data_IF_092580880372
#
_entry.id   IF_092580880372
#
_cell.length_a   1.000
_cell.length_b   1.000
_cell.length_c   1.000
_cell.angle_alpha   90.00
_cell.angle_beta   90.00
_cell.angle_gamma   90.00
#
_symmetry.space_group_name_H-M   'P 1'
#
loop_
_entity.id
_entity.type
_entity.pdbx_description
1 polymer ?
#
# COMPACT_ATOMS: atom_id res chain seq x y z
N UNK A 1 25.74 -41.51 -43.90
CA UNK A 1 25.66 -40.03 -43.09
C UNK A 1 24.65 -39.56 -42.66
N UNK A 2 24.60 -40.33 -41.37
CA UNK A 2 23.81 -40.20 -40.06
C UNK A 2 23.76 -38.86 -39.55
N UNK A 3 23.43 -37.62 -39.19
CA UNK A 3 23.67 -36.47 -38.37
C UNK A 3 23.28 -36.83 -37.25
N UNK A 4 24.13 -37.09 -35.89
CA UNK A 4 23.79 -37.65 -35.12
C UNK A 4 23.70 -36.01 -34.52
N UNK A 5 22.54 -35.68 -34.01
CA UNK A 5 21.99 -34.17 -33.31
C UNK A 5 22.54 -33.91 -31.74
N UNK A 6 23.37 -33.66 -30.97
CA UNK A 6 23.71 -33.68 -30.32
C UNK A 6 23.28 -32.44 -29.23
N UNK A 7 21.99 -33.04 -28.63
CA UNK A 7 21.55 -32.02 -27.95
C UNK A 7 22.28 -31.98 -26.66
N UNK A 8 22.62 -30.54 -26.92
CA UNK A 8 23.01 -30.25 -25.40
C UNK A 8 22.39 -29.97 -24.23
N UNK A 9 22.77 -30.71 -22.88
CA UNK A 9 22.51 -30.66 -21.57
C UNK A 9 23.32 -29.47 -20.84
N UNK A 10 22.45 -28.78 -20.16
CA UNK A 10 23.14 -27.56 -19.41
C UNK A 10 22.37 -28.18 -17.94
N UNK A 11 23.63 -27.38 -17.00
CA UNK A 11 23.33 -27.49 -15.64
C UNK A 11 23.40 -26.21 -15.14
N UNK A 12 22.82 -25.74 -14.38
CA UNK A 12 22.92 -24.09 -13.43
C UNK A 12 22.73 -24.76 -12.29
N UNK A 13 23.60 -24.13 -11.44
CA UNK A 13 23.77 -23.85 -10.03
C UNK A 13 24.28 -22.46 -9.56
N UNK A 14 23.79 -22.29 -8.12
CA UNK A 14 24.15 -21.14 -7.80
C UNK A 14 25.56 -21.19 -6.66
N UNK A 15 26.53 -20.90 -7.14
CA UNK A 15 27.65 -20.80 -6.11
C UNK A 15 27.62 -19.85 -5.16
N UNK A 16 27.12 -18.53 -5.35
CA UNK A 16 26.97 -17.51 -4.41
C UNK A 16 25.49 -17.18 -4.30
N UNK A 17 25.12 -17.15 -3.17
CA UNK A 17 23.87 -16.39 -2.78
C UNK A 17 23.82 -14.84 -2.96
N UNK A 18 22.52 -14.43 -3.63
CA UNK A 18 22.51 -12.84 -3.65
C UNK A 18 22.60 -12.46 -2.41
N UNK A 19 23.25 -11.39 -2.28
CA UNK A 19 23.38 -10.45 -1.17
C UNK A 19 23.23 -9.41 -1.63
N UNK A 20 22.55 -8.30 -2.45
CA UNK A 20 21.85 -7.09 -2.96
C UNK A 20 20.53 -7.51 -1.68
N UNK A 21 20.02 -6.05 -1.19
CA UNK A 21 18.75 -6.16 -0.37
C UNK A 21 17.97 -5.40 -1.11
N UNK A 22 17.06 -5.99 -1.74
CA UNK A 22 15.43 -5.33 -2.74
C UNK A 22 14.65 -4.45 -2.01
N UNK A 23 14.07 -5.35 -0.94
CA UNK A 23 12.91 -4.61 -0.04
C UNK A 23 13.26 -5.27 1.70
N UNK A 24 12.83 -4.38 1.98
CA UNK A 24 12.82 -4.54 3.77
C UNK A 24 11.81 -3.82 4.51
N UNK A 25 10.88 -5.00 5.33
CA UNK A 25 9.63 -4.60 6.19
C UNK A 25 10.23 -5.01 7.68
N UNK A 26 9.10 -4.43 8.72
CA UNK A 26 9.35 -4.53 10.09
C UNK A 26 7.90 -4.26 10.63
N UNK A 27 7.42 -5.37 11.29
CA UNK A 27 6.22 -5.62 12.32
C UNK A 27 6.39 -6.84 12.99
N UNK A 28 5.12 -7.09 13.78
CA UNK A 28 5.06 -8.43 14.23
C UNK A 28 4.08 -9.09 13.49
N UNK A 29 5.33 -10.35 13.07
CA UNK A 29 5.25 -11.35 11.71
C UNK A 29 5.01 -12.76 12.22
N UNK A 30 5.97 -12.65 13.18
CA UNK A 30 6.16 -14.40 14.11
C UNK A 30 5.30 -14.35 15.55
N UNK A 31 4.97 -13.70 15.96
CA UNK A 31 3.98 -13.17 17.23
C UNK A 31 3.40 -11.85 17.33
N UNK A 32 3.02 -11.77 17.99
CA UNK A 32 2.05 -10.31 18.21
C UNK A 32 2.77 -9.04 18.92
N UNK A 33 3.75 -10.06 19.64
CA UNK A 33 4.66 -8.91 20.71
C UNK A 33 5.80 -9.03 20.01
N UNK A 34 6.55 -9.84 19.32
CA UNK A 34 7.83 -9.99 18.68
C UNK A 34 7.88 -8.98 17.85
N UNK A 35 8.92 -8.47 17.63
CA UNK A 35 9.24 -7.17 16.47
C UNK A 35 9.88 -7.83 15.48
N UNK A 36 10.12 -8.06 14.40
CA UNK A 36 10.56 -8.53 12.80
C UNK A 36 11.07 -7.61 12.05
N UNK A 37 12.10 -7.88 11.80
CA UNK A 37 12.94 -7.20 10.19
C UNK A 37 12.92 -8.68 9.31
N UNK A 38 11.87 -8.56 7.85
CA UNK A 38 12.30 -8.75 6.89
C UNK A 38 13.00 -8.58 6.03
N UNK A 39 13.68 -9.25 5.35
CA UNK A 39 14.73 -9.36 4.27
C UNK A 39 14.39 -9.42 3.16
N UNK A 40 13.99 -9.51 1.69
CA UNK A 40 13.98 -9.56 0.49
C UNK A 40 15.59 -9.40 -0.11
N UNK A 41 15.85 -10.97 -0.63
CA UNK A 41 17.34 -10.77 -1.41
C UNK A 41 16.90 -11.20 -2.70
N UNK A 42 16.55 -11.01 -3.82
CA UNK A 42 16.35 -10.93 -5.11
C UNK A 42 14.96 -12.18 -4.44
N UNK A 43 14.99 -14.12 -4.66
CA UNK A 43 14.12 -14.75 -4.66
C UNK A 43 14.04 -15.20 -3.18
N UNK A 44 14.73 -14.54 -2.00
CA UNK A 44 14.72 -14.66 -0.91
C UNK A 44 14.35 -14.01 0.25
N UNK A 45 13.79 -15.02 1.24
CA UNK A 45 13.12 -14.09 2.45
C UNK A 45 14.50 -14.62 3.55
N UNK A 46 14.79 -13.46 4.45
CA UNK A 46 15.16 -13.74 5.92
C UNK A 46 14.52 -13.18 6.65
N UNK A 47 14.12 -13.55 7.62
CA UNK A 47 13.37 -13.29 8.74
C UNK A 47 14.06 -13.00 10.14
N UNK A 48 14.30 -12.08 10.71
CA UNK A 48 15.05 -11.83 11.82
C UNK A 48 13.68 -11.65 12.88
N UNK A 49 14.31 -11.64 14.26
CA UNK A 49 13.66 -11.29 15.70
C UNK A 49 14.78 -9.79 15.98
N UNK A 50 14.37 -9.11 16.21
CA UNK A 50 14.93 -7.92 16.97
C UNK A 50 15.39 -7.86 18.15
N UNK A 51 16.20 -8.44 19.06
CA UNK A 51 16.70 -8.32 19.74
C UNK A 51 17.86 -7.52 21.04
N UNK A 52 17.90 -6.75 21.92
CA UNK A 52 18.68 -5.35 22.62
C UNK A 52 20.53 -5.85 22.31
N UNK A 53 20.90 -7.26 21.47
CA UNK A 53 22.35 -8.13 21.18
C UNK A 53 21.81 -7.36 19.98
N UNK A 54 20.69 -7.57 19.25
CA UNK A 54 21.09 -7.24 17.32
C UNK A 54 19.82 -7.92 17.01
N UNK A 55 19.95 -8.65 15.84
CA UNK A 55 19.41 -9.77 14.58
C UNK A 55 19.64 -10.65 15.21
N UNK A 56 18.39 -11.58 15.24
CA UNK A 56 18.63 -13.22 15.67
C UNK A 56 18.03 -13.58 14.16
N UNK A 57 18.77 -14.11 13.14
CA UNK A 57 17.81 -15.15 12.02
C UNK A 57 17.06 -16.13 12.87
N UNK A 58 15.58 -16.40 12.28
CA UNK A 58 14.80 -16.95 12.60
C UNK A 58 14.22 -18.06 11.45
N UNK A 59 13.94 -17.62 10.32
CA UNK A 59 14.19 -18.57 9.16
C UNK A 59 14.34 -17.68 7.65
N UNK A 60 15.01 -18.85 7.08
CA UNK A 60 15.49 -18.41 5.67
C UNK A 60 14.11 -19.06 4.66
N UNK A 61 13.68 -18.39 3.67
CA UNK A 61 12.31 -19.33 2.66
C UNK A 61 12.91 -18.78 1.62
N UNK A 62 13.21 -19.52 0.29
CA UNK A 62 13.10 -19.21 -0.85
C UNK A 62 11.51 -19.30 -1.67
N UNK A 63 11.71 -18.15 -2.56
CA UNK A 63 10.32 -17.66 -3.06
C UNK A 63 10.76 -18.44 -4.90
N UNK A 64 9.78 -18.82 -5.08
CA UNK A 64 10.24 -19.46 -6.74
C UNK A 64 9.68 -18.57 -7.74
N UNK A 65 10.45 -17.24 -7.81
CA UNK A 65 10.41 -16.09 -8.53
C UNK A 65 10.83 -14.88 -7.93
N UNK A 66 11.46 -14.02 -8.73
CA UNK A 66 11.99 -12.87 -7.83
C UNK A 66 11.10 -11.88 -7.36
N UNK A 67 10.94 -11.56 -6.34
CA UNK A 67 10.16 -10.77 -5.27
C UNK A 67 9.98 -9.10 -6.12
N UNK A 68 8.81 -8.78 -6.28
CA UNK A 68 9.21 -7.64 -6.90
C UNK A 68 8.00 -6.25 -6.29
N UNK A 69 7.34 -6.54 -5.30
CA UNK A 69 6.80 -5.97 -3.60
C UNK A 69 6.75 -7.48 -2.55
N UNK A 70 7.11 -6.65 -1.46
CA UNK A 70 7.12 -7.57 -0.58
C UNK A 70 6.25 -6.57 0.83
N UNK A 71 5.43 -6.63 1.25
CA UNK A 71 4.68 -5.88 2.36
C UNK A 71 3.90 -6.75 3.69
N UNK A 72 4.17 -5.98 4.80
CA UNK A 72 3.65 -6.37 5.73
C UNK A 72 1.72 -5.42 6.18
N UNK A 73 1.04 -6.58 6.63
CA UNK A 73 -0.41 -5.81 7.07
C UNK A 73 -0.87 -6.61 8.24
N UNK A 74 -1.81 -5.98 9.00
CA UNK A 74 -2.56 -6.96 10.23
C UNK A 74 -3.93 -7.64 9.30
N UNK A 75 -4.52 -8.61 8.91
CA UNK A 75 -5.60 -8.38 8.50
C UNK A 75 -6.73 -8.37 9.72
N UNK A 76 -7.89 -8.79 8.96
CA UNK A 76 -9.04 -8.35 10.49
C UNK A 76 -8.96 -9.72 11.26
N UNK A 77 -9.37 -9.13 12.68
CA UNK A 77 -9.18 -9.85 13.74
C UNK A 77 -8.20 -10.90 13.68
N UNK A 78 -6.95 -10.59 13.60
CA UNK A 78 -5.34 -11.12 13.63
C UNK A 78 -4.58 -10.39 14.82
N UNK A 79 -4.36 -11.17 15.33
CA UNK A 79 -3.20 -10.22 16.46
C UNK A 79 -1.46 -10.05 16.03
N UNK A 80 -1.59 -10.72 15.13
CA UNK A 80 -0.05 -10.73 14.45
C UNK A 80 0.31 -10.62 12.75
N UNK A 81 0.71 -9.76 12.07
CA UNK A 81 0.93 -9.77 10.86
C UNK A 81 1.00 -10.87 9.47
N UNK A 82 0.42 -10.81 8.58
CA UNK A 82 0.63 -11.29 7.39
C UNK A 82 1.57 -10.97 6.49
N UNK A 83 2.04 -11.62 5.26
CA UNK A 83 3.10 -11.07 4.67
C UNK A 83 2.97 -11.27 3.11
N UNK A 84 2.51 -9.88 2.76
CA UNK A 84 2.23 -10.21 0.80
C UNK A 84 3.22 -10.05 0.34
N UNK A 85 3.63 -11.09 -0.76
CA UNK A 85 4.43 -11.13 -1.67
C UNK A 85 3.73 -11.54 -3.28
N UNK A 86 4.74 -10.04 -4.00
CA UNK A 86 3.96 -10.40 -5.33
C UNK A 86 5.47 -10.36 -6.23
N UNK A 87 5.56 -11.41 -7.30
CA UNK A 87 6.59 -11.62 -7.88
C UNK A 87 6.73 -10.33 -8.92
N UNK A 88 7.92 -10.56 -10.01
CA UNK A 88 7.79 -10.23 -11.03
C UNK A 88 6.86 -10.63 -12.86
N UNK A 89 6.64 -12.33 -12.08
CA UNK A 89 5.60 -13.15 -12.71
C UNK A 89 4.34 -12.98 -12.43
N UNK A 90 3.68 -12.17 -11.64
CA UNK A 90 2.50 -11.81 -11.05
C UNK A 90 1.75 -12.89 -10.05
N UNK A 91 2.79 -13.71 -9.87
CA UNK A 91 2.35 -14.31 -8.58
C UNK A 91 2.05 -13.80 -7.51
N UNK A 92 0.92 -13.83 -7.05
CA UNK A 92 0.84 -13.07 -5.39
C UNK A 92 0.92 -14.03 -4.90
N UNK A 93 0.98 -13.81 -3.18
CA UNK A 93 0.77 -14.90 -1.97
C UNK A 93 0.53 -14.13 -0.90
N UNK A 94 -0.09 -14.53 0.42
CA UNK A 94 -0.31 -14.39 1.33
C UNK A 94 0.52 -15.39 2.15
N UNK A 95 1.46 -14.51 3.36
CA UNK A 95 2.33 -16.08 3.81
C UNK A 95 1.92 -15.34 5.27
N UNK A 96 1.69 -16.44 6.18
CA UNK A 96 1.44 -16.87 7.34
C UNK A 96 2.34 -17.51 8.07
N UNK A 97 2.84 -17.09 9.28
CA UNK A 97 4.20 -17.77 10.36
C UNK A 97 3.44 -18.58 10.90
N UNK A 98 3.62 -19.73 11.24
CA UNK A 98 2.92 -20.68 12.27
C UNK A 98 4.48 -21.61 13.17
N UNK A 99 3.89 -21.46 14.35
CA UNK A 99 4.82 -22.62 15.12
C UNK A 99 4.34 -23.92 15.48
N UNK A 100 4.99 -24.89 14.80
CA UNK A 100 5.15 -26.17 15.18
C UNK A 100 6.11 -26.88 15.41
N UNK A 101 6.10 -27.41 16.66
CA UNK A 101 7.17 -28.54 16.87
C UNK A 101 8.39 -27.32 17.62
N UNK A 102 7.80 -26.10 18.31
CA UNK A 102 8.82 -25.46 18.63
C UNK A 102 10.30 -24.61 16.83
N UNK A 103 9.58 -25.25 15.98
CA UNK A 103 10.14 -24.77 14.26
C UNK A 103 9.07 -23.93 13.69
N UNK A 104 9.67 -22.75 13.21
CA UNK A 104 9.04 -21.62 12.49
C UNK A 104 8.84 -22.14 10.90
N UNK A 105 7.61 -22.38 11.07
CA UNK A 105 7.06 -22.54 9.33
C UNK A 105 6.53 -21.67 9.16
N UNK A 106 6.37 -21.18 7.67
CA UNK A 106 5.53 -20.34 6.60
C UNK A 106 4.81 -20.80 5.97
N UNK A 107 3.79 -20.60 5.88
CA UNK A 107 2.45 -21.26 5.00
C UNK A 107 2.24 -20.28 4.05
N UNK A 108 1.62 -20.41 2.98
CA UNK A 108 0.94 -19.39 1.96
C UNK A 108 -0.76 -19.76 2.05
N UNK A 109 -0.87 -19.05 3.16
CA UNK A 109 -2.94 -18.96 3.33
C UNK A 109 -3.90 -18.72 1.80
N UNK A 110 -2.90 -17.78 0.79
CA UNK A 110 -4.14 -17.47 -0.31
C UNK A 110 -2.73 -17.35 -1.26
N UNK A 111 -2.91 -17.34 -2.49
CA UNK A 111 -1.96 -17.26 -3.62
C UNK A 111 -2.80 -17.16 -5.15
N UNK A 112 -2.42 -16.62 -6.06
CA UNK A 112 -3.07 -16.63 -7.22
C UNK A 112 -2.03 -16.08 -8.41
N UNK A 113 -2.42 -15.91 -10.04
CA UNK A 113 -1.41 -14.95 -10.62
C UNK A 113 -2.73 -14.26 -10.82
N UNK A 114 -1.88 -13.03 -10.77
CA UNK A 114 -2.73 -11.58 -11.07
C UNK A 114 -2.23 -10.95 -12.44
N UNK A 115 -1.72 -11.41 -13.41
CA UNK A 115 -0.83 -10.79 -14.37
C UNK A 115 -2.72 -10.26 -15.49
N UNK A 116 -2.62 -9.09 -15.85
CA UNK A 116 -3.25 -8.99 -17.32
C UNK A 116 -3.15 -9.43 -17.91
N UNK A 117 -4.23 -10.16 -19.33
CA UNK A 117 -3.80 -10.82 -20.29
C UNK A 117 -3.83 -9.60 -21.57
N UNK A 118 -4.04 -8.47 -21.06
CA UNK A 118 -4.34 -7.16 -21.95
C UNK A 118 -3.85 -5.78 -21.38
N UNK A 119 -2.51 -5.10 -21.74
CA UNK A 119 -2.41 -3.96 -20.82
C UNK A 119 -0.95 -3.93 -21.69
N UNK A 120 -0.83 -2.64 -21.30
CA UNK A 120 0.71 -1.81 -21.30
C UNK A 120 0.96 -1.57 -19.99
N UNK A 121 1.73 -1.89 -20.09
CA UNK A 121 3.03 -2.53 -18.73
C UNK A 121 3.37 -1.06 -18.16
N UNK A 122 2.92 -0.79 -17.23
CA UNK A 122 3.54 0.82 -16.69
C UNK A 122 4.92 0.90 -16.44
N UNK A 123 5.74 2.10 -17.17
CA UNK A 123 7.02 2.09 -17.18
C UNK A 123 7.56 2.40 -16.01
N UNK A 124 6.76 2.75 -15.07
CA UNK A 124 7.34 3.39 -13.40
C UNK A 124 7.16 1.58 -12.23
N UNK A 125 7.07 0.95 -13.19
CA UNK A 125 7.76 -1.02 -12.41
C UNK A 125 6.01 -1.05 -12.06
N UNK A 126 6.20 -1.81 -10.57
CA UNK A 126 4.38 -2.46 -10.21
C UNK A 126 4.80 -1.54 -8.68
N UNK A 127 3.44 -0.90 -8.82
CA UNK A 127 3.13 -0.35 -7.35
C UNK A 127 1.96 -1.39 -6.59
N UNK A 128 2.31 -1.90 -5.35
CA UNK A 128 1.53 -2.14 -4.66
C UNK A 128 1.22 -1.86 -3.15
N UNK A 129 0.19 -1.38 -2.60
CA UNK A 129 -0.22 -1.07 -1.47
C UNK A 129 -1.61 -1.72 -1.03
N UNK A 130 -1.70 -1.83 0.32
CA UNK A 130 -2.29 -2.23 1.44
C UNK A 130 -3.13 -1.61 1.86
N UNK A 131 -4.68 -1.47 2.52
CA UNK A 131 -5.20 -0.46 3.15
C UNK A 131 -4.96 -0.99 4.50
N UNK A 132 -5.03 0.22 5.29
CA UNK A 132 -4.41 0.40 6.75
C UNK A 132 -5.41 -0.58 7.91
N UNK A 133 -6.48 -0.65 7.39
CA UNK A 133 -7.37 -1.44 8.07
C UNK A 133 -7.48 -3.30 7.48
N UNK A 134 -6.36 -3.39 6.61
CA UNK A 134 -6.19 -4.86 6.38
C UNK A 134 -7.38 -5.21 5.29
N UNK A 135 -8.28 -4.39 4.51
CA UNK A 135 -9.28 -4.24 3.93
C UNK A 135 -9.51 -4.91 2.45
N UNK A 136 -8.43 -4.33 1.76
CA UNK A 136 -8.01 -4.36 0.23
C UNK A 136 -6.33 -4.34 -0.08
N UNK A 137 -6.00 -4.97 -1.18
CA UNK A 137 -4.87 -4.77 -1.35
C UNK A 137 -4.92 -4.03 -2.91
N UNK A 138 -4.59 -2.47 -3.35
CA UNK A 138 -4.94 -2.13 -4.75
C UNK A 138 -3.36 -2.47 -5.22
N UNK A 139 -3.30 -3.13 -6.67
CA UNK A 139 -2.11 -3.15 -7.85
C UNK A 139 -2.14 -1.98 -8.82
N UNK A 140 -1.33 -1.94 -9.10
CA UNK A 140 -0.98 -0.86 -10.40
C UNK A 140 0.11 -1.27 -11.27
N UNK A 141 -0.24 -2.64 -12.50
CA UNK A 141 0.31 -3.88 -12.97
C UNK A 141 0.56 -2.90 -14.46
N UNK A 142 -0.57 -1.95 -15.03
CA UNK A 142 -0.72 -1.66 -16.58
C UNK A 142 -1.17 -0.26 -16.24
N UNK A 143 -0.93 0.93 -17.02
CA UNK A 143 -1.67 1.94 -17.27
C UNK A 143 -2.98 1.75 -17.30
N UNK A 144 -3.43 2.84 -16.75
CA UNK A 144 -4.98 3.07 -16.73
C UNK A 144 -5.69 1.96 -16.13
N UNK A 145 -5.27 1.14 -15.41
CA UNK A 145 -6.01 -0.17 -14.51
C UNK A 145 -5.73 -0.28 -13.22
N UNK A 146 -6.28 -0.26 -12.50
CA UNK A 146 -5.61 -0.14 -10.87
C UNK A 146 -6.95 -1.53 -10.51
N UNK A 147 -6.10 -2.91 -9.86
CA UNK A 147 -6.53 -4.02 -9.40
C UNK A 147 -6.50 -4.49 -8.06
N UNK A 148 -8.01 -4.43 -8.26
CA UNK A 148 -8.20 -4.50 -6.45
C UNK A 148 -8.61 -6.40 -5.59
N UNK A 149 -7.64 -6.55 -4.86
CA UNK A 149 -7.74 -8.01 -4.60
C UNK A 149 -8.43 -7.41 -2.63
N UNK A 150 -9.77 -8.30 -2.85
CA UNK A 150 -10.71 -8.46 -1.44
C UNK A 150 -10.18 -8.67 -0.53
N UNK A 151 -9.51 -8.93 0.81
CA UNK A 151 -8.91 -9.27 1.69
C UNK A 151 -9.93 -10.20 2.21
N UNK A 152 -10.62 -11.20 2.02
CA UNK A 152 -10.88 -12.40 2.84
C UNK A 152 -10.49 -13.73 3.59
N UNK A 153 -10.57 -13.51 4.92
CA UNK A 153 -9.86 -14.16 5.65
C UNK A 153 -10.17 -15.60 5.20
N UNK A 154 -11.67 -16.21 4.69
CA UNK A 154 -12.15 -17.57 3.81
C UNK A 154 -11.59 -18.27 2.86
N UNK A 155 -10.88 -16.86 2.00
CA UNK A 155 -10.42 -17.46 0.63
C UNK A 155 -9.03 -18.01 0.56
N UNK A 156 -8.61 -18.89 -0.11
CA UNK A 156 -7.15 -19.17 0.09
C UNK A 156 -7.07 -18.73 -1.93
N UNK A 157 -7.68 -18.41 -2.25
CA UNK A 157 -7.47 -17.66 -3.95
C UNK A 157 -7.82 -15.84 -3.56
N UNK A 158 -6.62 -15.33 -4.33
CA UNK A 158 -6.20 -14.33 -4.72
C UNK A 158 -7.25 -13.84 -5.50
N UNK A 159 -8.41 -13.53 -5.61
CA UNK A 159 -9.50 -13.33 -6.41
C UNK A 159 -9.18 -11.24 -6.59
N UNK A 160 -9.08 -10.99 -8.12
CA UNK A 160 -9.00 -9.70 -8.06
C UNK A 160 -9.88 -9.16 -9.43
N UNK A 161 -10.08 -7.67 -8.70
CA UNK A 161 -11.18 -6.91 -9.84
C UNK A 161 -10.57 -5.72 -10.71
N UNK A 162 -10.25 -5.47 -11.80
CA UNK A 162 -9.81 -4.63 -12.68
C UNK A 162 -10.66 -3.34 -12.61
N UNK A 163 -10.35 -2.70 -12.22
CA UNK A 163 -11.31 -1.11 -12.09
C UNK A 163 -10.40 -0.21 -13.30
N UNK A 164 -10.83 1.07 -14.32
CA UNK A 164 -10.48 1.69 -14.90
C UNK A 164 -10.24 3.11 -14.12
N UNK A 165 -8.97 3.36 -14.55
CA UNK A 165 -8.70 5.07 -14.19
C UNK A 165 -8.68 5.75 -15.53
N UNK A 166 -8.65 6.89 -15.11
CA UNK A 166 -8.51 8.05 -16.28
C UNK A 166 -6.80 8.33 -16.32
N UNK A 167 -6.15 8.38 -14.94
CA UNK A 167 -4.45 8.68 -15.07
C UNK A 167 -3.97 7.60 -14.98
N UNK A 168 -3.17 7.91 -16.34
CA UNK A 168 -2.47 6.47 -17.35
C UNK A 168 -1.29 6.79 -16.41
N UNK A 169 -0.12 7.66 -15.97
CA UNK A 169 0.92 7.96 -15.62
C UNK A 169 1.24 7.87 -14.24
N UNK A 170 0.87 6.97 -13.57
CA UNK A 170 0.87 7.07 -11.73
C UNK A 170 2.16 7.43 -11.31
N UNK A 171 3.03 8.44 -10.81
CA UNK A 171 4.20 7.77 -10.39
C UNK A 171 4.29 7.27 -8.71
N UNK A 172 3.26 7.61 -7.84
CA UNK A 172 3.05 7.03 -6.59
C UNK A 172 1.59 7.00 -6.21
N UNK A 173 1.41 5.52 -5.46
CA UNK A 173 0.18 5.56 -5.07
C UNK A 173 0.09 4.89 -3.95
N UNK A 174 -0.84 5.85 -2.67
CA UNK A 174 -0.73 5.09 -1.93
C UNK A 174 -2.61 4.65 -0.62
N UNK A 175 -2.86 4.11 0.21
CA UNK A 175 -4.03 4.50 1.00
C UNK A 175 -3.92 4.86 2.22
N UNK A 176 -4.97 6.07 2.20
CA UNK A 176 -5.10 7.05 2.98
C UNK A 176 -5.22 6.38 4.39
N UNK A 177 -5.11 6.92 5.77
CA UNK A 177 -5.74 6.28 7.39
C UNK A 177 -6.65 7.10 7.52
N UNK A 178 -7.81 6.64 8.28
CA UNK A 178 -8.59 7.41 9.00
C UNK A 178 -9.99 7.42 8.22
N UNK A 179 -9.80 6.49 6.84
CA UNK A 179 -10.95 6.99 5.43
C UNK A 179 -12.25 5.44 5.61
N UNK A 180 -13.28 5.96 6.40
CA UNK A 180 -14.45 4.73 6.99
C UNK A 180 -14.70 4.10 5.67
N UNK A 181 -14.04 4.21 4.32
CA UNK A 181 -14.48 3.47 3.08
C UNK A 181 -12.59 3.23 2.51
N UNK A 182 -11.98 2.66 2.02
CA UNK A 182 -10.72 2.59 1.19
C UNK A 182 -10.78 3.85 0.58
N UNK A 183 -9.57 4.69 0.73
CA UNK A 183 -9.71 5.52 0.11
C UNK A 183 -7.78 5.92 -0.86
N UNK A 184 -7.72 5.97 -1.88
CA UNK A 184 -6.59 5.66 -2.26
C UNK A 184 -6.00 7.56 -2.47
N UNK A 185 -4.85 8.20 -2.62
CA UNK A 185 -3.60 9.05 -2.83
C UNK A 185 -3.04 8.68 -4.31
N UNK A 186 -3.03 9.47 -5.07
CA UNK A 186 -2.34 9.19 -6.18
C UNK A 186 -1.69 10.43 -6.97
N UNK A 187 -0.26 10.28 -7.13
CA UNK A 187 0.48 11.06 -7.93
C UNK A 187 0.74 10.63 -9.15
N UNK A 188 0.22 11.73 -9.74
CA UNK A 188 -0.20 11.29 -11.36
C UNK A 188 0.00 12.21 -12.46
N UNK A 189 1.21 12.04 -13.57
CA UNK A 189 1.11 13.04 -14.33
C UNK A 189 0.47 13.35 -15.69
N UNK A 190 0.32 14.45 -16.38
CA UNK A 190 -0.04 14.92 -17.84
C UNK A 190 0.79 16.02 -18.54
N UNK A 191 0.19 16.26 -19.31
CA UNK A 191 0.40 17.20 -19.77
C UNK A 191 0.74 18.73 -19.41
N UNK A 192 -0.21 19.11 -18.88
CA UNK A 192 0.16 20.19 -17.71
C UNK A 192 1.05 20.11 -16.12
N UNK A 193 1.51 18.66 -15.67
CA UNK A 193 2.33 18.80 -14.68
C UNK A 193 2.03 17.68 -14.05
N UNK A 194 2.38 17.58 -13.08
CA UNK A 194 2.36 16.92 -11.61
C UNK A 194 1.15 16.94 -10.62
N UNK A 195 0.05 16.05 -10.51
CA UNK A 195 -1.27 16.40 -10.01
C UNK A 195 -1.63 15.69 -8.95
N UNK A 196 -1.97 15.52 -7.98
CA UNK A 196 -2.51 14.75 -6.57
C UNK A 196 -4.11 14.43 -7.07
N UNK A 197 -4.30 13.61 -7.26
CA UNK A 197 -6.09 12.79 -6.78
C UNK A 197 -6.30 12.33 -5.50
N UNK A 198 -7.02 11.80 -4.92
CA UNK A 198 -8.37 11.04 -4.13
C UNK A 198 -9.20 10.38 -4.58
N UNK A 199 -9.53 9.04 -4.72
CA UNK A 199 -10.52 7.90 -4.88
C UNK A 199 -10.44 7.28 -3.74
N UNK A 200 -12.28 7.16 -3.55
CA UNK A 200 -12.53 6.55 -2.97
C UNK A 200 -13.09 4.99 -3.15
N UNK A 201 -13.08 4.15 -2.70
CA UNK A 201 -13.86 2.71 -3.47
C UNK A 201 -14.99 2.16 -2.60
N UNK A 202 -15.99 1.85 -3.14
CA UNK A 202 -17.06 1.00 -3.18
C UNK A 202 -16.65 -0.46 -3.25
N UNK A 203 -16.28 -1.51 -2.31
CA UNK A 203 -15.94 -2.96 -2.36
C UNK A 203 -17.19 -3.35 -2.51
N UNK A 204 -18.56 -3.06 -2.77
CA UNK A 204 -19.84 -3.78 -2.65
C UNK A 204 -19.88 -3.48 -4.53
N UNK A 205 -20.10 -2.43 -5.20
CA UNK A 205 -20.31 -1.92 -6.15
C UNK A 205 -19.10 -2.29 -7.27
N UNK A 206 -17.80 -2.11 -6.58
CA UNK A 206 -16.60 -2.62 -7.42
C UNK A 206 -16.05 -1.01 -8.29
N UNK A 207 -16.74 0.32 -8.02
CA UNK A 207 -16.54 1.40 -8.50
C UNK A 207 -15.68 2.24 -7.56
N UNK A 208 -15.52 3.33 -8.24
CA UNK A 208 -14.88 4.53 -7.49
C UNK A 208 -16.05 5.53 -7.42
N UNK A 209 -16.30 5.66 -6.22
CA UNK A 209 -17.71 6.68 -6.07
C UNK A 209 -17.22 8.32 -5.64
N UNK A 210 -16.49 8.44 -5.32
CA UNK A 210 -15.78 9.87 -4.99
C UNK A 210 -14.50 9.98 -5.35
N UNK A 211 -14.67 11.41 -5.68
CA UNK A 211 -13.06 12.55 -5.43
C UNK A 211 -12.84 12.84 -4.40
N UNK A 212 -12.59 12.64 -3.16
CA UNK A 212 -12.67 13.32 -1.52
C UNK A 212 -11.91 15.20 -1.86
N UNK A 213 -10.89 14.94 -2.87
CA UNK A 213 -10.22 16.23 -2.63
C UNK A 213 -9.03 15.28 -4.04
N UNK A 214 -8.95 16.97 -4.88
CA UNK A 214 -7.48 16.67 -5.35
C UNK A 214 -6.86 18.16 -5.24
N UNK A 215 -5.77 18.35 -6.03
CA UNK A 215 -4.44 19.40 -5.88
C UNK A 215 -3.87 19.14 -7.54
N UNK A 216 -4.36 20.41 -7.87
CA UNK A 216 -3.64 20.32 -9.49
C UNK A 216 -2.20 21.38 -9.23
N UNK A 217 -1.48 20.79 -10.36
CA UNK A 217 0.15 21.74 -10.44
C UNK A 217 0.97 21.87 -8.99
N UNK A 218 0.93 20.61 -8.84
CA UNK A 218 2.25 20.46 -7.63
C UNK A 218 3.38 20.25 -8.07
N UNK A 219 4.76 20.58 -7.46
CA UNK A 219 5.72 20.62 -8.24
C UNK A 219 6.20 19.31 -8.99
N UNK A 220 6.84 19.81 -9.98
CA UNK A 220 7.34 19.12 -11.48
C UNK A 220 7.80 17.65 -11.06
N UNK A 221 8.98 17.56 -9.93
CA UNK A 221 9.39 16.60 -9.48
C UNK A 221 9.39 15.96 -7.94
N UNK A 222 8.12 16.01 -7.86
CA UNK A 222 7.17 15.50 -6.77
C UNK A 222 7.26 13.89 -6.61
N UNK A 223 7.37 13.06 -6.44
CA UNK A 223 7.66 11.71 -6.70
C UNK A 223 7.15 11.09 -5.51
N UNK A 224 7.23 11.11 -3.86
CA UNK A 224 6.91 10.28 -3.17
C UNK A 224 5.40 11.06 -2.71
N UNK A 225 4.64 10.26 -2.40
CA UNK A 225 3.66 10.30 -0.91
C UNK A 225 3.48 9.26 0.23
N UNK A 226 3.58 9.92 1.14
CA UNK A 226 3.45 9.54 2.64
C UNK A 226 2.30 9.64 3.07
N UNK A 227 1.81 8.60 2.90
CA UNK A 227 0.30 8.63 3.81
C UNK A 227 0.84 8.77 5.72
N UNK A 228 -0.35 9.83 6.31
CA UNK A 228 -0.03 9.92 7.42
C UNK A 228 -0.71 9.45 8.45
N UNK A 229 -0.98 8.05 9.41
CA UNK A 229 -0.91 7.67 10.56
C UNK A 229 -1.96 8.87 11.05
N UNK A 230 -2.91 7.76 11.87
CA UNK A 230 -4.05 8.63 12.80
C UNK A 230 -2.87 9.14 14.24
N UNK A 231 -3.24 9.93 15.03
CA UNK A 231 -4.37 11.11 14.49
C UNK A 231 -4.41 12.19 13.48
N UNK A 232 -3.32 12.26 12.50
CA UNK A 232 -3.29 13.64 11.92
C UNK A 232 -3.68 13.16 10.82
N UNK A 233 -4.07 11.78 10.05
CA UNK A 233 -4.38 11.72 8.78
C UNK A 233 -3.87 12.81 7.58
N UNK A 234 -4.02 12.39 6.46
CA UNK A 234 -3.39 13.43 5.28
C UNK A 234 -2.44 12.46 4.51
N UNK A 235 -1.58 12.95 4.23
CA UNK A 235 -0.53 12.72 3.25
C UNK A 235 0.89 13.76 3.04
N UNK A 236 1.93 13.47 3.39
CA UNK A 236 2.80 13.83 2.52
C UNK A 236 3.33 14.20 1.19
N UNK A 237 3.96 14.82 0.92
CA UNK A 237 4.07 14.93 -0.61
C UNK A 237 5.32 15.31 -1.00
N UNK A 238 6.52 14.77 -1.69
CA UNK A 238 8.21 14.95 -1.39
C UNK A 238 8.15 14.95 -2.78
N UNK A 239 8.70 16.15 -3.27
CA UNK A 239 9.50 16.47 -4.74
C UNK A 239 11.09 16.54 -4.38
N UNK A 240 11.33 17.74 -5.81
CA UNK A 240 13.16 17.52 -5.11
C UNK A 240 13.20 18.72 -4.50
N UNK A 241 12.17 20.08 -5.06
CA UNK A 241 12.65 21.47 -3.80
C UNK A 241 11.59 21.80 -2.88
N UNK A 242 10.45 20.71 -2.80
CA UNK A 242 9.38 21.26 -1.89
C UNK A 242 8.67 19.89 -0.99
N UNK A 243 8.09 20.14 0.00
CA UNK A 243 7.90 18.67 0.93
C UNK A 243 6.06 19.64 1.22
N UNK A 244 5.03 19.21 0.46
CA UNK A 244 4.13 19.52 0.71
C UNK A 244 3.05 18.35 2.06
N UNK A 245 2.39 19.03 2.70
CA UNK A 245 1.32 18.08 3.50
C UNK A 245 -0.55 18.56 3.22
N UNK A 246 -0.89 17.64 3.16
CA UNK A 246 -2.38 17.93 3.07
C UNK A 246 -3.36 16.31 3.35
N UNK A 247 -4.14 17.54 4.09
CA UNK A 247 -5.31 16.86 5.18
C UNK A 247 -6.54 18.07 4.74
N UNK A 248 -7.35 17.02 4.35
CA UNK A 248 -8.99 17.79 3.62
C UNK A 248 -9.83 16.58 4.44
N UNK A 249 -9.14 15.38 5.06
CA UNK A 249 -10.31 14.45 5.39
C UNK A 249 -10.54 14.34 6.96
N UNK A 250 -9.95 15.51 7.95
CA UNK A 250 -10.12 15.83 9.04
C UNK A 250 -11.35 16.40 9.32
N UNK A 251 -11.18 17.66 8.13
CA UNK A 251 -12.64 18.48 8.12
C UNK A 251 -14.24 17.99 7.99
N UNK A 252 -14.28 16.95 6.64
CA UNK A 252 -15.23 17.10 6.00
C UNK A 252 -15.77 15.68 6.93
N UNK A 253 -15.03 14.56 7.58
CA UNK A 253 -15.72 13.70 7.90
C UNK A 253 -16.12 14.02 9.16
N UNK A 254 -15.30 15.00 10.47
CA UNK A 254 -15.51 15.28 11.48
C UNK A 254 -16.94 16.18 11.25
N UNK A 255 -17.08 16.81 10.44
CA UNK A 255 -18.62 17.56 9.46
C UNK A 255 -19.12 16.70 9.30
N UNK A 256 -19.10 15.10 9.22
CA UNK A 256 -20.17 14.52 9.45
C UNK A 256 -20.21 13.88 10.35
N UNK A 257 -19.35 13.34 11.32
CA UNK A 257 -19.79 12.59 12.28
C UNK A 257 -20.69 13.53 13.67
N UNK A 258 -20.11 14.77 13.24
CA UNK A 258 -20.83 15.61 13.92
C UNK A 258 -21.91 15.91 13.82
N UNK A 259 -22.49 16.09 12.52
CA UNK A 259 -24.07 15.78 12.27
C UNK A 259 -24.58 14.78 12.18
N UNK A 260 -23.92 13.45 11.96
CA UNK A 260 -24.65 12.02 12.25
C UNK A 260 -25.11 12.19 13.95
N UNK A 261 -24.37 12.67 14.93
CA UNK A 261 -24.08 13.07 16.11
C UNK A 261 -25.47 14.32 16.40
N UNK A 262 -25.19 14.67 15.85
CA UNK A 262 -26.86 15.95 15.90
C UNK A 262 -28.14 15.61 15.46
N UNK A 263 -27.56 14.55 14.64
CA UNK A 263 -29.47 14.18 14.26
C UNK A 263 -29.41 12.78 14.72
N UNK A 264 -28.93 12.33 15.51
CA UNK A 264 -29.77 11.39 16.65
C UNK A 264 -30.11 11.91 17.72
N UNK A 265 -29.92 13.53 18.24
CA UNK A 265 -30.83 14.20 18.75
C UNK A 265 -32.16 14.68 18.29
N UNK A 266 -33.37 14.65 18.73
CA UNK A 266 -34.86 15.06 18.12
C UNK A 266 -34.75 16.42 18.20
N UNK A 267 -34.24 16.88 16.79
CA UNK A 267 -34.39 18.39 16.67
C UNK A 267 -35.80 19.13 17.19
N UNK A 268 -35.37 20.32 18.04
CA UNK A 268 -36.73 20.91 18.30
C UNK A 268 -36.00 22.08 16.56
N UNK A 269 -37.59 22.11 16.02
CA UNK A 269 -37.39 23.49 15.08
C UNK A 269 -37.52 24.65 15.26
N UNK A 270 -36.49 25.36 14.90
CA UNK A 270 -36.92 26.75 14.02
C UNK A 270 -35.91 27.06 13.33
N UNK A 271 -36.56 27.87 12.39
CA UNK A 271 -35.76 28.14 10.80
C UNK A 271 -35.09 29.21 10.76
N UNK A 272 -34.36 29.20 9.78
CA UNK A 272 -34.24 30.68 8.91
C UNK A 272 -33.48 30.05 7.91
N UNK A 273 -33.03 30.56 6.77
CA UNK A 273 -32.20 31.45 5.48
C UNK A 273 -31.48 30.49 4.52
N UNK A 274 -31.77 30.86 3.55
CA UNK A 274 -31.29 30.20 2.16
C UNK A 274 -30.03 31.34 2.06
N UNK A 275 -28.98 30.75 1.67
CA UNK A 275 -27.58 31.79 1.16
C UNK A 275 -26.61 30.68 0.77
N UNK A 276 -26.53 31.15 -0.70
CA UNK A 276 -25.34 30.82 -1.32
C UNK A 276 -23.96 30.97 -0.69
N UNK A 277 -22.73 30.10 -0.54
CA UNK A 277 -21.49 30.36 -0.06
C UNK A 277 -20.93 29.64 -1.26
N UNK A 278 -20.17 30.82 -1.95
CA UNK A 278 -19.20 30.43 -2.63
C UNK A 278 -17.61 29.50 -2.22
N UNK A 279 -17.01 28.60 -3.03
CA UNK A 279 -16.00 27.87 -2.91
C UNK A 279 -15.01 28.98 -2.62
N UNK A 280 -14.25 28.86 -1.68
CA UNK A 280 -12.88 29.45 -0.98
C UNK A 280 -11.77 28.80 -1.15
N UNK A 281 -10.75 29.24 -1.96
CA UNK A 281 -9.64 28.49 -1.94
C UNK A 281 -8.77 27.50 -0.49
N UNK A 282 -8.59 26.34 -0.88
CA UNK A 282 -8.01 25.73 0.51
C UNK A 282 -6.04 26.64 0.70
N UNK A 283 -6.22 27.27 2.12
CA UNK A 283 -5.10 27.29 2.00
C UNK A 283 -3.59 26.68 2.09
N UNK A 284 -2.63 26.48 1.49
CA UNK A 284 -1.54 25.30 1.03
C UNK A 284 -0.80 26.28 2.08
N UNK A 285 -0.16 24.97 3.36
CA UNK A 285 0.25 25.81 4.77
C UNK A 285 1.78 24.60 4.28
N UNK A 286 2.49 25.59 4.00
CA UNK A 286 3.96 25.18 3.56
C UNK A 286 4.45 25.11 5.04
N UNK A 287 5.13 23.18 5.15
CA UNK A 287 5.33 22.45 6.21
C UNK A 287 7.01 22.76 6.28
N UNK A 288 7.12 23.46 7.29
CA UNK A 288 8.82 23.40 8.15
C UNK A 288 9.62 21.90 8.26
N UNK A 289 10.76 21.79 7.74
CA UNK A 289 11.73 20.86 8.10
C UNK A 289 11.68 20.20 9.46
N UNK A 290 11.38 21.35 10.69
CA UNK A 290 11.03 20.94 11.98
C UNK A 290 9.66 20.15 12.24
N UNK A 291 9.09 20.72 11.47
CA UNK A 291 7.78 19.43 11.20
C UNK A 291 7.68 18.46 10.92
N UNK A 292 8.11 18.19 10.04
CA UNK A 292 8.62 16.86 9.07
C UNK A 292 9.26 15.75 10.10
N UNK A 293 10.60 17.04 10.71
CA UNK A 293 11.03 15.82 11.92
C UNK A 293 10.42 15.27 12.87
N UNK A 294 9.35 16.33 13.68
CA UNK A 294 8.34 15.72 14.54
C UNK A 294 7.20 15.03 13.90
N UNK A 295 6.84 15.19 12.60
CA UNK A 295 5.70 14.15 12.40
C UNK A 295 6.58 12.68 12.15
N UNK A 296 8.30 12.60 11.86
CA UNK A 296 8.84 11.13 11.36
C UNK A 296 9.19 10.77 13.21
N UNK A 297 9.70 12.10 13.89
CA UNK A 297 9.56 11.52 15.59
C UNK A 297 8.64 10.74 16.03
N UNK A 298 7.06 11.32 15.68
CA UNK A 298 5.84 11.15 16.20
C UNK A 298 5.53 9.76 15.80
N UNK A 299 5.63 9.32 14.42
CA UNK A 299 5.46 8.42 13.47
C UNK A 299 6.38 6.89 14.11
N UNK A 300 7.43 7.53 14.75
CA UNK A 300 8.55 6.35 15.38
C UNK A 300 8.05 6.03 16.63
N UNK A 301 7.45 7.19 17.33
CA UNK A 301 6.74 6.51 18.82
C UNK A 301 5.71 5.35 18.87
N UNK A 302 5.00 5.40 17.51
CA UNK A 302 3.62 4.94 17.39
C UNK A 302 4.18 3.11 16.71
N UNK A 303 4.93 3.80 16.40
CA UNK A 303 5.49 1.50 16.11
C UNK A 303 6.90 1.20 17.33
#
# INVERSE_FOLDING_TARGET
MTDCHYNPYHIYSSAVRSTAIEQCVSGHFTSEIDLNLIVAKNSRLEIFLVTPEGLSQMEEVKIYGKIAVMLLFRPQNSLKDSLFILTNRYNAMILESKFIDNELEIHTRAHGNVADRIGKISENGIIAVIDPYGRVICLRLCDGLLKIIQLDNNSNELKAVNMRIEETEIQDLNFLYGCINPTIILLHQDQLGRHIKTHEFCLKEKEFIKVPWKQDNIEREASIIIPVPEPLCGAVIIGQESILYHDDLSRNDMERIVKDLKSSLPSCHIGAGDGCLSKEDVPTEQITVDDIIKIVEDLTRLH
#
